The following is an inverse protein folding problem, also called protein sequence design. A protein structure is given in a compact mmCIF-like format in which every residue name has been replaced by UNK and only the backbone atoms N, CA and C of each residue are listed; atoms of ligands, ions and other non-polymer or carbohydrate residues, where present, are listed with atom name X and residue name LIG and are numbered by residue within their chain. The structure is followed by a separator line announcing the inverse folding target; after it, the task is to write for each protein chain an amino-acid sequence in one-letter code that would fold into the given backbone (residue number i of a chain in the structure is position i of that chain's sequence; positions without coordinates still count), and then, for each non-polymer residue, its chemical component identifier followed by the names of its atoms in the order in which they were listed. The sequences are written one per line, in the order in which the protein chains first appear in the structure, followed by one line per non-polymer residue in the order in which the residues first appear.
data_IF_511982711239
#
_entry.id   IF_511982711239
#
_cell.length_a   1.000
_cell.length_b   1.000
_cell.length_c   1.000
_cell.angle_alpha   90.00
_cell.angle_beta   90.00
_cell.angle_gamma   90.00
#
_symmetry.space_group_name_H-M   'P 1'
#
loop_
_entity.id
_entity.type
_entity.pdbx_description
1 polymer ?
#
# COMPACT_ATOMS: atom_id res chain seq x y z
N UNK A 1 -6.56 18.12 5.04
CA UNK A 1 -7.87 17.79 5.40
C UNK A 1 -9.15 18.13 4.89
N UNK A 2 -10.29 16.98 4.43
CA UNK A 2 -11.46 17.14 3.43
C UNK A 2 -12.18 16.57 4.34
N UNK A 3 -13.43 17.29 5.18
CA UNK A 3 -13.75 16.14 5.82
C UNK A 3 -14.35 14.94 5.57
N UNK A 4 -15.05 14.15 6.93
CA UNK A 4 -15.57 12.60 6.47
C UNK A 4 -16.68 12.60 5.87
N UNK A 5 -16.12 12.07 4.33
CA UNK A 5 -17.17 11.43 3.71
C UNK A 5 -18.25 10.60 3.81
N UNK A 6 -18.89 10.52 3.23
CA UNK A 6 -20.21 9.49 4.07
C UNK A 6 -19.56 8.13 4.11
N UNK A 7 -19.83 7.88 5.43
CA UNK A 7 -19.58 6.50 6.10
C UNK A 7 -19.90 5.05 5.33
N UNK A 8 -19.72 4.83 3.52
CA UNK A 8 -20.03 4.15 3.14
C UNK A 8 -19.36 3.40 2.71
N UNK A 9 -19.96 1.88 2.87
CA UNK A 9 -19.04 0.39 2.83
C UNK A 9 -18.48 0.28 0.80
N UNK A 10 -18.64 1.06 -0.24
CA UNK A 10 -18.70 1.40 -1.77
C UNK A 10 -17.39 2.21 -1.48
N UNK A 11 -17.01 2.77 -0.58
CA UNK A 11 -15.83 3.71 -0.67
C UNK A 11 -14.62 2.78 0.12
N UNK A 12 -14.82 1.81 0.89
CA UNK A 12 -13.53 1.03 0.99
C UNK A 12 -12.26 1.19 0.90
N UNK A 13 -12.26 0.84 -0.75
CA UNK A 13 -11.07 1.02 -1.48
C UNK A 13 -10.35 2.31 -1.63
N UNK A 14 -11.41 3.46 -1.54
CA UNK A 14 -11.12 4.75 -1.38
C UNK A 14 -10.13 5.07 -0.23
N UNK A 15 -10.60 4.70 1.02
CA UNK A 15 -10.00 4.85 2.30
C UNK A 15 -8.91 3.57 2.50
N UNK A 16 -8.66 2.87 1.94
CA UNK A 16 -7.29 1.89 2.12
C UNK A 16 -6.68 2.70 1.33
N UNK A 17 -6.51 3.39 0.70
CA UNK A 17 -5.89 4.19 -0.45
C UNK A 17 -5.55 5.57 0.17
N UNK A 18 -6.42 5.87 1.18
CA UNK A 18 -6.21 7.35 1.82
C UNK A 18 -5.23 6.91 3.09
N UNK A 19 -5.23 5.59 3.83
CA UNK A 19 -4.01 5.00 4.46
C UNK A 19 -2.93 4.71 4.20
N UNK A 20 -3.09 4.18 3.30
CA UNK A 20 -1.53 3.87 2.21
C UNK A 20 -0.74 4.84 2.15
N UNK A 21 -1.77 6.10 1.31
CA UNK A 21 -0.99 7.27 1.14
C UNK A 21 -0.39 7.92 2.20
N UNK A 22 -0.95 8.09 3.27
CA UNK A 22 -0.50 8.77 4.71
C UNK A 22 0.59 7.75 5.36
N UNK A 23 0.41 6.47 5.62
CA UNK A 23 1.18 6.08 6.10
C UNK A 23 2.35 4.88 5.45
N UNK A 24 2.29 4.80 4.35
CA UNK A 24 3.34 4.17 3.22
C UNK A 24 2.54 2.46 3.59
N UNK A 25 2.05 2.22 4.40
CA UNK A 25 1.44 0.80 4.42
C UNK A 25 0.15 0.68 5.40
N UNK A 26 -0.54 -0.46 5.20
CA UNK A 26 -1.86 -0.65 6.02
C UNK A 26 -1.66 -1.86 7.56
N UNK A 27 -1.01 -1.30 8.24
CA UNK A 27 -1.32 -2.20 9.44
C UNK A 27 -2.16 -2.75 10.08
N UNK A 28 -2.06 -3.46 10.84
CA UNK A 28 -3.44 -4.52 11.58
C UNK A 28 -4.80 -3.27 12.07
N UNK A 29 -3.64 -3.18 12.75
CA UNK A 29 -4.55 -1.89 13.62
C UNK A 29 -5.13 -0.53 12.78
N UNK A 30 -4.40 -0.40 11.86
CA UNK A 30 -5.26 0.34 10.62
C UNK A 30 -6.82 -0.16 10.20
N UNK A 31 -6.82 -1.36 9.47
CA UNK A 31 -7.44 -2.36 9.39
C UNK A 31 -9.15 -2.24 10.22
N UNK A 32 -8.29 -2.39 11.29
CA UNK A 32 -9.15 -2.50 12.21
C UNK A 32 -9.94 -1.11 13.16
N UNK A 33 -9.23 -0.04 13.06
CA UNK A 33 -10.03 1.29 12.81
C UNK A 33 -11.13 1.55 11.57
N UNK A 34 -10.51 0.93 10.54
CA UNK A 34 -11.52 1.33 9.66
C UNK A 34 -12.58 0.24 9.73
N UNK A 35 -12.46 -0.70 9.93
CA UNK A 35 -13.65 -1.55 10.07
C UNK A 35 -14.75 -0.76 11.52
N UNK A 36 -13.99 -0.38 12.48
CA UNK A 36 -14.90 0.46 13.63
C UNK A 36 -15.51 1.45 12.43
N UNK A 37 -14.98 1.95 12.00
CA UNK A 37 -15.44 3.33 11.27
C UNK A 37 -16.35 3.13 10.45
N UNK A 38 -16.07 2.09 9.50
CA UNK A 38 -17.52 1.91 8.56
C UNK A 38 -18.56 1.09 8.85
N UNK A 39 -18.48 0.44 10.06
CA UNK A 39 -19.12 -0.80 10.64
C UNK A 39 -19.55 -2.23 9.80
N UNK A 40 -18.06 -2.79 9.04
CA UNK A 40 -18.13 -3.89 8.60
C UNK A 40 -17.31 -4.38 9.51
N UNK A 41 -17.44 -6.19 9.27
CA UNK A 41 -16.09 -6.87 9.40
C UNK A 41 -14.66 -6.68 9.14
N UNK A 42 -14.24 -6.67 10.02
CA UNK A 42 -12.41 -7.11 10.45
C UNK A 42 -12.36 -7.89 8.92
N UNK A 43 -12.73 -8.92 8.95
CA UNK A 43 -13.01 -10.14 8.40
C UNK A 43 -13.16 -9.80 6.40
N UNK A 44 -13.75 -8.78 6.16
CA UNK A 44 -14.36 -8.56 5.19
C UNK A 44 -13.36 -6.84 4.63
N UNK A 45 -12.86 -6.37 5.69
CA UNK A 45 -11.71 -5.22 5.01
C UNK A 45 -10.16 -5.75 4.93
N UNK A 46 -10.22 -6.77 5.71
CA UNK A 46 -8.65 -7.71 5.48
C UNK A 46 -9.06 -8.52 4.27
N UNK A 47 -10.31 -9.14 3.80
CA UNK A 47 -9.88 -9.87 2.48
C UNK A 47 -9.77 -8.93 1.42
N UNK A 48 -10.63 -7.96 1.28
CA UNK A 48 -10.57 -6.51 0.04
C UNK A 48 -9.31 -5.97 0.41
N UNK A 49 -8.63 -5.24 1.44
CA UNK A 49 -7.19 -5.19 1.41
C UNK A 49 -5.80 -6.34 0.79
N UNK A 50 -5.95 -8.08 1.06
CA UNK A 50 -4.98 -8.82 0.59
C UNK A 50 -5.60 -8.81 -0.58
N UNK A 51 -7.00 -8.61 -0.71
CA UNK A 51 -7.26 -9.39 -2.67
C UNK A 51 -6.57 -8.10 -3.62
N UNK A 52 -6.37 -7.05 -3.22
CA UNK A 52 -5.56 -5.93 -3.95
C UNK A 52 -4.21 -6.18 -3.57
N UNK A 53 -3.34 -6.49 -4.94
CA UNK A 53 -1.75 -6.58 -4.61
C UNK A 53 -1.40 -4.83 -4.17
N UNK A 54 -2.14 -3.72 -4.97
CA UNK A 54 -1.82 -2.68 -5.11
C UNK A 54 -1.80 -2.16 -3.35
N UNK A 55 -1.95 -3.10 -2.30
CA UNK A 55 -1.53 -2.94 -0.55
C UNK A 55 -1.06 -3.38 0.07
N UNK A 56 0.10 -2.90 0.23
CA UNK A 56 1.21 -3.22 1.50
C UNK A 56 0.40 -3.48 3.02
N UNK A 57 0.80 -4.64 2.79
CA UNK A 57 0.03 -5.06 3.76
C UNK A 57 0.91 -5.47 5.02
N UNK A 58 1.34 -4.56 6.53
CA UNK A 58 2.21 -5.15 7.47
C UNK A 58 1.52 -5.56 8.29
N UNK A 59 1.67 -7.16 9.01
CA UNK A 59 0.97 -7.91 9.90
C UNK A 59 1.81 -7.26 11.36
N UNK A 60 1.69 -7.54 12.70
CA UNK A 60 1.63 -7.03 13.73
C UNK A 60 2.99 -6.93 14.01
N UNK A 61 3.74 -8.09 13.54
CA UNK A 61 5.23 -8.66 13.04
C UNK A 61 5.77 -9.10 12.35
N UNK A 62 5.38 -7.94 11.32
CA UNK A 62 6.41 -7.54 10.23
C UNK A 62 6.85 -6.32 10.36
N UNK A 63 8.03 -6.20 9.52
CA UNK A 63 8.97 -5.19 9.82
C UNK A 63 8.11 -3.64 8.98
N UNK A 64 8.08 -2.73 9.70
CA UNK A 64 7.12 -1.62 8.20
C UNK A 64 8.03 -1.45 7.21
N UNK A 65 7.51 -0.97 5.78
CA UNK A 65 8.52 -1.16 4.75
C UNK A 65 9.48 0.14 5.11
N UNK A 66 10.82 0.43 4.10
CA UNK A 66 11.51 1.25 4.52
C UNK A 66 11.31 2.65 4.07
N UNK A 67 11.68 3.82 4.62
CA UNK A 67 11.26 4.85 4.66
C UNK A 67 11.19 5.51 3.25
N UNK A 68 12.14 4.49 2.13
CA UNK A 68 12.32 4.77 0.80
C UNK A 68 11.52 4.11 -0.06
N UNK A 69 10.49 3.63 -1.10
CA UNK A 69 10.15 2.71 -1.46
C UNK A 69 10.29 3.37 -3.64
N UNK A 70 10.97 2.73 -4.39
CA UNK A 70 10.94 2.95 -5.53
C UNK A 70 10.07 1.94 -5.88
N UNK A 71 8.87 2.07 -7.19
CA UNK A 71 8.99 0.99 -8.07
C UNK A 71 9.35 1.56 -9.49
N UNK A 72 9.46 0.29 -9.87
CA UNK A 72 10.02 0.46 -11.77
C UNK A 72 9.00 -0.27 -12.37
N UNK A 73 8.92 0.65 -13.60
CA UNK A 73 7.76 -0.84 -14.25
C UNK A 73 8.67 -1.56 -15.06
N UNK A 74 7.67 -2.65 -15.15
CA UNK A 74 8.23 -3.89 -16.20
C UNK A 74 7.17 -3.98 -17.33
N UNK A 75 6.58 -3.04 -17.69
CA UNK A 75 5.56 -3.42 -19.10
C UNK A 75 6.62 -3.37 -20.12
N UNK A 76 6.05 -4.24 -20.75
CA UNK A 76 6.88 -4.26 -22.10
C UNK A 76 7.22 -2.84 -22.97
N UNK A 77 6.48 -1.68 -23.06
CA UNK A 77 7.20 -0.67 -23.25
C UNK A 77 8.12 0.07 -22.25
N UNK A 78 8.49 -0.16 -21.16
CA UNK A 78 9.24 0.48 -20.25
C UNK A 78 10.63 -0.67 -20.38
N UNK A 79 10.70 -2.24 -20.40
CA UNK A 79 11.37 -3.07 -20.70
C UNK A 79 12.30 -2.94 -22.11
N UNK A 80 11.64 -2.65 -22.87
CA UNK A 80 11.98 -2.16 -24.10
C UNK A 80 12.99 -0.56 -24.43
N UNK A 81 12.38 0.18 -22.78
CA UNK A 81 12.88 1.51 -22.85
C UNK A 81 14.29 1.22 -21.65
N UNK A 82 14.62 0.09 -21.65
CA UNK A 82 15.86 -0.19 -20.48
C UNK A 82 15.57 -0.08 -19.13
N UNK A 83 14.09 -0.42 -18.59
CA UNK A 83 13.91 -0.47 -17.52
C UNK A 83 14.45 -1.81 -16.75
N UNK A 84 15.20 -2.97 -17.27
CA UNK A 84 15.82 -3.34 -16.75
C UNK A 84 17.74 -3.00 -15.85
N UNK A 85 17.93 -1.89 -17.03
CA UNK A 85 19.55 -1.45 -16.85
C UNK A 85 18.90 -0.35 -15.67
N UNK A 86 18.01 0.59 -15.41
CA UNK A 86 17.49 1.23 -14.50
C UNK A 86 17.51 0.33 -13.17
N UNK A 87 16.74 -0.87 -12.79
CA UNK A 87 16.72 -1.72 -11.81
C UNK A 87 17.91 -2.09 -11.85
N UNK A 88 18.76 -2.52 -12.21
CA UNK A 88 20.18 -3.25 -11.65
C UNK A 88 21.14 -1.73 -11.26
N UNK A 89 21.02 -0.69 -11.98
CA UNK A 89 21.56 0.54 -11.72
C UNK A 89 20.75 1.02 -10.17
N UNK A 90 19.75 1.01 -9.92
CA UNK A 90 19.34 1.70 -8.61
C UNK A 90 19.57 0.17 -7.51
N UNK A 91 19.92 -0.97 -7.37
CA UNK A 91 20.39 -2.13 -7.03
C UNK A 91 22.15 -1.57 -6.31
N UNK A 92 22.52 -1.27 -7.43
CA UNK A 92 24.35 -1.09 -7.22
C UNK A 92 24.58 0.27 -6.14
N UNK A 93 23.84 1.05 -6.44
CA UNK A 93 23.53 2.57 -6.31
C UNK A 93 23.09 2.78 -4.55
N UNK A 94 21.93 2.41 -4.46
CA UNK A 94 21.00 2.31 -2.88
C UNK A 94 21.35 0.61 -1.88
N UNK A 95 21.70 1.43 -1.02
CA UNK A 95 22.14 0.47 0.16
C UNK A 95 20.17 0.89 0.70
N UNK A 96 19.28 -0.50 0.81
CA UNK A 96 18.44 -0.41 1.31
C UNK A 96 18.18 -0.28 3.06
N UNK A 97 19.52 -0.23 3.09
CA UNK A 97 19.45 0.33 4.95
C UNK A 97 19.62 1.14 5.14
N UNK A 98 20.16 2.73 4.26
CA UNK A 98 20.61 3.98 4.50
C UNK A 98 19.17 4.99 4.69
#
# INVERSE_FOLDING_TARGET
MRGPGPRRRDLLIEYLHLVQDRYGYLSAAHLRALAEELRVGQAEVWEVASFYAHFDLVKEDELPPPALTIRVCESLSCELAGAEALLAALEEGLDPAE
#
